data_IF_153745561601
#
_entry.id   IF_153745561601
#
_cell.length_a   1.000
_cell.length_b   1.000
_cell.length_c   1.000
_cell.angle_alpha   90.00
_cell.angle_beta   90.00
_cell.angle_gamma   90.00
#
_symmetry.space_group_name_H-M   'P 1'
#
loop_
_entity.id
_entity.type
_entity.pdbx_description
1 polymer ?
#
# COMPACT_ATOMS: atom_id res chain seq x y z
N UNK A 1 -6.81 31.59 -37.68
CA UNK A 1 -7.94 31.88 -37.90
C UNK A 1 -8.74 31.25 -39.18
N UNK A 2 -9.95 30.55 -39.34
CA UNK A 2 -10.46 30.48 -39.71
C UNK A 2 -12.47 30.83 -39.98
N UNK A 3 -13.21 30.62 -41.50
CA UNK A 3 -14.49 31.24 -41.22
C UNK A 3 -15.28 30.24 -40.78
N UNK A 4 -15.93 30.33 -39.84
CA UNK A 4 -17.12 29.52 -39.13
C UNK A 4 -18.58 30.30 -38.95
N UNK A 5 -19.31 30.22 -40.43
CA UNK A 5 -20.32 30.84 -40.26
C UNK A 5 -20.07 32.39 -40.37
N UNK A 6 -20.46 33.32 -39.97
CA UNK A 6 -20.14 34.94 -40.22
C UNK A 6 -19.00 35.36 -39.11
N UNK A 7 -18.05 34.50 -38.44
CA UNK A 7 -17.28 34.47 -37.26
C UNK A 7 -16.39 34.09 -38.15
N UNK A 8 -14.62 34.64 -37.95
CA UNK A 8 -13.55 34.44 -38.11
C UNK A 8 -12.95 33.70 -36.20
N UNK A 9 -12.73 32.19 -36.07
CA UNK A 9 -11.81 31.85 -35.10
C UNK A 9 -11.02 30.67 -35.26
N UNK A 10 -9.91 31.19 -34.17
CA UNK A 10 -9.18 30.05 -34.42
C UNK A 10 -8.84 28.79 -33.98
N UNK A 11 -9.28 27.58 -34.83
CA UNK A 11 -9.88 26.24 -34.34
C UNK A 11 -9.12 25.84 -33.46
N UNK A 12 -7.59 26.28 -33.50
CA UNK A 12 -6.37 25.70 -32.29
C UNK A 12 -6.78 25.85 -31.01
N UNK A 13 -7.52 27.20 -30.91
CA UNK A 13 -7.58 27.53 -29.33
C UNK A 13 -9.12 28.01 -28.45
N UNK A 14 -9.87 28.15 -29.93
CA UNK A 14 -11.58 28.46 -29.45
C UNK A 14 -12.07 27.15 -28.90
N UNK A 15 -12.57 27.13 -27.80
CA UNK A 15 -13.48 26.54 -27.28
C UNK A 15 -14.53 25.38 -27.63
N UNK A 16 -15.16 26.40 -28.74
CA UNK A 16 -16.49 25.88 -29.08
C UNK A 16 -16.64 25.61 -30.71
N UNK A 17 -15.18 25.98 -31.41
CA UNK A 17 -14.62 25.45 -32.60
C UNK A 17 -13.49 24.45 -32.68
N UNK A 18 -13.28 24.03 -31.59
CA UNK A 18 -11.92 23.31 -31.57
C UNK A 18 -11.34 22.02 -32.40
N UNK A 19 -10.67 22.39 -33.49
CA UNK A 19 -10.20 21.45 -34.76
C UNK A 19 -11.11 21.76 -35.83
N UNK A 20 -12.17 22.02 -35.81
CA UNK A 20 -12.88 22.54 -36.71
C UNK A 20 -14.57 23.20 -36.32
N UNK A 21 -15.51 23.99 -37.10
CA UNK A 21 -16.02 24.33 -36.70
C UNK A 21 -17.16 23.79 -35.97
N UNK A 22 -17.76 24.62 -35.19
CA UNK A 22 -18.93 23.61 -34.30
C UNK A 22 -18.23 22.67 -33.52
N UNK A 23 -17.55 22.19 -33.46
CA UNK A 23 -17.20 20.97 -32.49
C UNK A 23 -16.62 21.59 -31.02
N UNK A 24 -17.39 21.95 -30.11
CA UNK A 24 -16.91 22.93 -28.91
C UNK A 24 -16.69 21.59 -27.88
N UNK A 25 -16.03 21.68 -27.27
CA UNK A 25 -15.56 20.94 -26.33
C UNK A 25 -15.99 20.76 -24.86
N UNK A 26 -16.07 19.72 -24.23
CA UNK A 26 -16.80 19.78 -23.25
C UNK A 26 -16.66 20.63 -21.87
N UNK A 27 -17.51 20.31 -21.09
CA UNK A 27 -16.96 22.03 -20.29
C UNK A 27 -15.82 21.97 -19.00
N UNK A 28 -15.10 20.91 -19.20
CA UNK A 28 -13.89 20.27 -17.98
C UNK A 28 -12.90 20.41 -19.55
N UNK A 29 -12.74 20.59 -20.76
CA UNK A 29 -11.49 20.40 -21.67
C UNK A 29 -11.01 21.97 -22.12
N UNK A 30 -10.00 21.98 -22.83
CA UNK A 30 -9.64 22.99 -23.48
C UNK A 30 -8.95 22.94 -24.77
N UNK A 31 -9.35 23.81 -25.46
CA UNK A 31 -8.97 23.57 -26.90
C UNK A 31 -7.73 23.64 -27.06
N UNK A 32 -6.63 22.38 -27.65
CA UNK A 32 -4.95 22.96 -27.16
C UNK A 32 -4.50 22.42 -28.77
N UNK A 33 -4.11 23.24 -29.90
CA UNK A 33 -3.50 22.67 -31.18
C UNK A 33 -4.67 22.15 -31.81
N UNK A 34 -6.08 22.12 -31.70
CA UNK A 34 -7.49 21.98 -32.25
C UNK A 34 -7.58 20.62 -31.99
N UNK A 35 -7.57 20.38 -30.56
CA UNK A 35 -7.94 18.97 -29.76
C UNK A 35 -8.65 19.24 -28.74
N UNK A 36 -9.55 18.74 -28.37
CA UNK A 36 -10.04 18.67 -26.89
C UNK A 36 -9.29 18.30 -25.68
N UNK A 37 -8.76 19.06 -25.34
CA UNK A 37 -7.69 18.12 -24.01
C UNK A 37 -8.38 18.67 -22.78
N UNK A 38 -8.81 17.28 -21.63
CA UNK A 38 -9.41 17.44 -20.27
C UNK A 38 -8.60 18.18 -19.63
N UNK A 39 -9.21 18.70 -18.66
CA UNK A 39 -8.92 19.41 -17.36
C UNK A 39 -9.57 18.71 -16.38
N UNK A 40 -8.89 18.75 -14.93
CA UNK A 40 -9.53 18.41 -13.42
C UNK A 40 -10.21 19.60 -13.12
N UNK A 41 -9.86 20.84 -13.08
CA UNK A 41 -10.48 22.25 -12.90
C UNK A 41 -10.62 23.35 -13.95
N UNK A 42 -11.89 23.01 -14.48
CA UNK A 42 -12.28 24.52 -15.90
C UNK A 42 -13.12 25.10 -15.19
N UNK A 43 -13.23 26.61 -15.88
CA UNK A 43 -14.56 27.14 -15.61
C UNK A 43 -14.44 27.61 -16.97
N UNK A 44 -16.00 27.75 -17.53
CA UNK A 44 -16.20 28.34 -18.46
C UNK A 44 -16.50 29.96 -18.14
N UNK A 45 -15.47 30.71 -18.58
CA UNK A 45 -15.93 32.58 -18.87
C UNK A 45 -16.60 33.03 -20.44
N UNK A 46 -17.41 34.34 -19.83
CA UNK A 46 -17.90 34.73 -21.08
C UNK A 46 -17.60 35.99 -21.33
N UNK A 47 -17.67 36.19 -22.60
CA UNK A 47 -17.44 37.59 -23.11
C UNK A 47 -18.75 38.51 -22.24
N UNK A 48 -19.80 38.18 -21.91
CA UNK A 48 -21.21 38.87 -21.54
C UNK A 48 -21.79 37.54 -20.44
N UNK A 49 -22.40 38.33 -19.65
CA UNK A 49 -23.12 37.32 -18.73
C UNK A 49 -24.51 36.54 -19.41
N UNK A 50 -24.80 37.21 -20.17
CA UNK A 50 -26.09 36.32 -21.37
C UNK A 50 -26.06 35.72 -22.37
N UNK A 51 -24.25 35.56 -21.86
CA UNK A 51 -23.61 34.08 -23.46
C UNK A 51 -23.54 32.91 -22.23
N UNK A 52 -23.44 32.90 -20.84
CA UNK A 52 -23.19 31.90 -20.31
C UNK A 52 -24.21 31.54 -19.20
N UNK A 53 -24.40 30.18 -19.58
CA UNK A 53 -26.02 29.51 -18.38
C UNK A 53 -25.54 28.83 -17.20
N UNK A 54 -25.34 28.48 -16.28
CA UNK A 54 -25.83 27.65 -15.00
C UNK A 54 -24.00 26.97 -15.42
N UNK A 55 -22.80 27.76 -16.17
CA UNK A 55 -21.57 27.34 -16.31
C UNK A 55 -21.73 26.79 -17.52
N UNK A 56 -22.18 26.93 -18.27
CA UNK A 56 -22.02 25.99 -19.94
C UNK A 56 -22.18 27.40 -20.84
N UNK A 57 -21.74 27.48 -21.91
CA UNK A 57 -21.77 28.30 -23.16
C UNK A 57 -23.54 28.08 -23.75
N UNK A 58 -23.37 29.28 -23.95
CA UNK A 58 -25.08 29.40 -25.00
C UNK A 58 -24.83 29.75 -26.08
N UNK A 59 -23.66 30.49 -26.81
CA UNK A 59 -23.32 30.79 -27.84
C UNK A 59 -21.67 30.85 -28.47
N UNK A 60 -21.77 29.52 -29.41
CA UNK A 60 -20.19 28.97 -29.94
C UNK A 60 -19.06 30.52 -30.42
N UNK A 61 -18.09 30.89 -29.89
CA UNK A 61 -17.24 31.57 -30.25
C UNK A 61 -17.14 32.34 -29.23
N UNK A 62 -18.02 32.56 -28.10
CA UNK A 62 -17.63 33.32 -27.01
C UNK A 62 -17.64 33.12 -25.83
N UNK A 63 -17.15 32.07 -25.54
CA UNK A 63 -16.88 31.86 -24.48
C UNK A 63 -15.15 30.89 -24.53
N UNK A 64 -14.25 31.37 -23.50
CA UNK A 64 -13.13 30.65 -23.09
C UNK A 64 -13.37 29.69 -21.99
N UNK A 65 -12.61 28.39 -22.27
CA UNK A 65 -12.46 27.51 -20.97
C UNK A 65 -11.36 28.18 -20.29
N UNK A 66 -10.94 28.25 -19.31
CA UNK A 66 -9.75 28.48 -18.03
C UNK A 66 -9.73 27.87 -17.25
N UNK A 67 -8.77 27.05 -17.41
CA UNK A 67 -8.49 25.33 -16.75
C UNK A 67 -6.99 26.03 -15.95
N UNK A 68 -6.72 25.44 -14.79
CA UNK A 68 -5.61 25.13 -14.15
C UNK A 68 -5.04 24.04 -14.37
N UNK A 69 -3.81 23.93 -14.32
CA UNK A 69 -2.81 22.71 -14.05
C UNK A 69 -3.68 22.43 -12.24
N UNK A 70 -4.23 21.39 -12.01
CA UNK A 70 -4.41 20.79 -10.59
C UNK A 70 -2.97 20.56 -10.19
N UNK A 71 -2.30 20.48 -9.12
CA UNK A 71 -1.03 20.94 -8.89
C UNK A 71 -1.55 18.86 -8.21
N UNK A 72 -0.47 17.58 -8.57
CA UNK A 72 -0.14 16.21 -8.39
C UNK A 72 0.49 17.04 -7.02
N UNK A 73 0.34 16.01 -5.95
CA UNK A 73 0.96 16.21 -4.59
C UNK A 73 2.33 15.33 -4.76
N UNK A 74 3.51 16.08 -5.37
CA UNK A 74 4.60 15.19 -5.84
C UNK A 74 5.39 15.62 -3.94
N UNK A 75 5.94 14.73 -3.20
CA UNK A 75 6.89 14.66 -1.89
C UNK A 75 8.44 14.03 -2.03
N UNK A 76 9.56 15.00 -2.13
CA UNK A 76 10.56 14.47 -2.56
C UNK A 76 10.97 13.09 -1.25
N UNK A 77 11.83 11.92 -1.79
CA UNK A 77 11.70 11.11 -0.66
C UNK A 77 12.09 11.17 0.55
N UNK A 78 13.01 12.31 1.12
CA UNK A 78 13.00 13.04 2.77
C UNK A 78 12.01 12.93 2.73
N UNK A 79 11.08 13.84 2.70
CA UNK A 79 9.70 14.41 3.26
C UNK A 79 8.45 12.75 3.09
N UNK A 80 8.85 11.64 1.86
CA UNK A 80 7.97 10.60 1.77
C UNK A 80 8.41 9.98 3.43
N UNK A 81 10.16 9.69 4.17
CA UNK A 81 10.70 9.43 4.95
C UNK A 81 9.80 9.98 6.29
N UNK A 82 10.31 11.19 6.13
CA UNK A 82 9.75 11.81 7.22
C UNK A 82 8.37 11.71 7.78
N UNK A 83 7.59 11.73 6.60
CA UNK A 83 5.78 11.42 6.82
C UNK A 83 5.73 9.82 7.02
N UNK A 84 6.11 9.25 7.01
CA UNK A 84 6.14 7.68 7.24
C UNK A 84 6.63 7.25 8.35
N UNK A 85 7.81 7.86 9.07
CA UNK A 85 8.46 7.72 10.01
C UNK A 85 7.54 8.46 11.55
N UNK A 86 6.80 10.23 11.35
CA UNK A 86 5.55 10.43 11.89
C UNK A 86 4.58 9.34 11.98
N UNK A 87 3.82 9.23 11.13
CA UNK A 87 3.44 7.68 11.24
C UNK A 87 3.55 6.75 12.54
N UNK A 88 4.80 6.09 11.75
CA UNK A 88 4.87 4.65 12.26
C UNK A 88 5.06 4.74 13.64
N UNK A 89 6.15 6.37 13.99
CA UNK A 89 6.32 6.28 15.76
C UNK A 89 5.05 6.48 15.80
N UNK A 90 3.92 6.79 15.87
CA UNK A 90 3.04 7.34 16.87
C UNK A 90 2.02 6.06 16.85
N UNK A 91 1.43 5.61 15.45
CA UNK A 91 0.92 4.83 15.59
C UNK A 91 0.88 3.80 14.30
N UNK A 92 0.89 2.28 14.69
CA UNK A 92 1.28 1.12 13.47
C UNK A 92 0.42 0.43 12.83
N UNK A 93 -1.40 0.40 13.75
CA UNK A 93 -1.77 -0.35 13.30
C UNK A 93 -3.49 0.03 14.10
N UNK A 94 -4.56 0.14 14.00
CA UNK A 94 -5.54 0.39 14.66
C UNK A 94 -6.04 -0.65 15.16
N UNK A 95 -6.73 -0.88 16.25
CA UNK A 95 -7.34 -2.11 16.80
C UNK A 95 -8.43 -1.64 17.18
N UNK A 96 -10.11 -2.19 16.23
CA UNK A 96 -11.25 -1.82 16.76
C UNK A 96 -11.79 -3.51 17.11
N UNK A 97 -12.75 -3.14 18.42
CA UNK A 97 -13.45 -3.98 18.79
C UNK A 97 -15.08 -4.06 18.92
N UNK A 98 -15.41 -5.22 18.84
CA UNK A 98 -16.39 -5.40 18.73
C UNK A 98 -17.51 -6.22 19.09
N UNK A 99 -18.67 -6.42 19.94
CA UNK A 99 -19.18 -7.98 20.28
C UNK A 99 -20.50 -7.86 18.91
N UNK A 100 -20.80 -8.90 18.54
CA UNK A 100 -21.96 -9.51 17.65
C UNK A 100 -22.07 -10.60 17.84
N UNK A 101 -23.39 -10.72 18.25
CA UNK A 101 -23.98 -12.22 18.08
C UNK A 101 -23.13 -13.12 18.77
N UNK A 102 -22.90 -12.91 20.27
CA UNK A 102 -22.26 -13.05 21.21
C UNK A 102 -20.86 -13.75 20.86
N UNK A 103 -20.07 -12.87 19.90
CA UNK A 103 -18.76 -13.64 19.92
C UNK A 103 -18.00 -12.10 20.20
N UNK A 104 -16.81 -11.97 20.42
CA UNK A 104 -15.80 -10.99 20.29
C UNK A 104 -15.10 -11.03 18.91
N UNK A 105 -15.29 -9.63 18.25
CA UNK A 105 -14.39 -9.58 17.30
C UNK A 105 -13.48 -8.66 17.22
N UNK A 106 -12.08 -8.93 16.89
CA UNK A 106 -10.89 -7.85 16.88
C UNK A 106 -10.49 -7.48 15.53
N UNK A 107 -10.85 -6.85 14.88
CA UNK A 107 -10.50 -6.21 13.59
C UNK A 107 -9.09 -5.33 13.91
N UNK A 108 -7.97 -5.89 13.26
CA UNK A 108 -6.83 -5.18 13.11
C UNK A 108 -6.28 -4.78 12.17
N UNK A 109 -6.23 -3.90 11.95
CA UNK A 109 -5.81 -2.46 10.80
C UNK A 109 -4.32 -2.42 10.41
N UNK A 110 -3.57 -3.07 9.47
CA UNK A 110 -2.12 -1.64 9.59
C UNK A 110 -2.51 -0.94 8.63
N UNK A 111 -1.81 0.05 9.35
CA UNK A 111 -2.24 1.20 8.65
C UNK A 111 -0.69 1.76 8.12
N UNK A 112 0.45 1.09 8.38
CA UNK A 112 1.65 1.82 7.93
C UNK A 112 1.93 1.29 6.09
N UNK A 113 0.86 0.54 5.61
CA UNK A 113 1.26 -0.26 4.28
C UNK A 113 2.23 -0.72 3.86
N UNK A 114 2.88 -1.39 5.06
CA UNK A 114 4.30 -2.20 5.38
C UNK A 114 4.01 -3.57 6.56
N UNK A 115 4.06 -4.55 6.15
CA UNK A 115 4.23 -5.70 6.95
C UNK A 115 4.46 -5.78 8.14
N UNK A 116 3.79 -5.63 9.16
CA UNK A 116 3.98 -6.00 10.56
C UNK A 116 4.82 -7.30 11.16
N UNK A 117 5.86 -7.62 11.53
CA UNK A 117 7.00 -9.06 11.97
C UNK A 117 6.13 -8.93 13.18
N UNK A 118 6.36 -10.46 13.96
CA UNK A 118 6.46 -10.72 14.50
C UNK A 118 5.28 -10.37 15.62
N UNK A 119 3.97 -10.35 15.21
CA UNK A 119 2.84 -9.77 15.34
C UNK A 119 2.26 -10.62 16.54
N UNK A 120 1.99 -10.22 17.92
CA UNK A 120 1.44 -10.64 18.92
C UNK A 120 -0.06 -10.21 19.25
N UNK A 121 -0.71 -11.00 19.81
CA UNK A 121 -2.15 -10.16 20.24
C UNK A 121 -2.15 -11.16 22.02
N UNK A 122 -2.55 -10.13 22.83
CA UNK A 122 -2.88 -11.13 23.90
C UNK A 122 -3.97 -10.45 24.38
N UNK A 123 -5.06 -11.53 24.73
CA UNK A 123 -6.34 -11.12 25.72
C UNK A 123 -6.76 -11.72 26.95
N UNK A 124 -6.71 -10.53 27.52
CA UNK A 124 -7.62 -10.59 29.32
C UNK A 124 -8.98 -10.74 29.16
N UNK A 125 -9.56 -12.02 29.39
CA UNK A 125 -10.31 -12.14 29.28
C UNK A 125 -11.62 -12.43 30.36
N UNK A 126 -12.71 -11.48 30.54
CA UNK A 126 -13.26 -11.67 31.81
C UNK A 126 -13.80 -12.15 32.23
N UNK A 127 -14.20 -13.14 33.30
CA UNK A 127 -14.46 -14.43 33.97
C UNK A 127 -15.48 -14.51 34.01
N UNK A 128 -16.86 -13.28 33.38
CA UNK A 128 -18.53 -13.21 32.42
C UNK A 128 -18.52 -13.58 31.50
N UNK A 129 -17.67 -13.83 30.97
CA UNK A 129 -17.31 -14.52 29.14
C UNK A 129 -16.83 -15.90 29.48
N UNK A 130 -15.77 -16.22 30.23
CA UNK A 130 -15.31 -17.91 30.40
C UNK A 130 -14.69 -17.44 31.97
N UNK A 131 -14.86 -18.94 32.18
CA UNK A 131 -13.73 -19.34 33.74
C UNK A 131 -12.77 -19.61 33.52
N UNK A 132 -12.28 -20.17 32.23
CA UNK A 132 -11.14 -20.80 32.01
C UNK A 132 -10.84 -20.75 30.27
N UNK A 133 -9.60 -20.18 30.03
CA UNK A 133 -9.15 -20.17 28.79
C UNK A 133 -9.28 -21.36 27.79
N UNK A 134 -9.21 -22.29 28.19
CA UNK A 134 -9.51 -23.76 27.72
C UNK A 134 -11.11 -23.82 27.00
N UNK A 135 -12.08 -23.05 27.74
CA UNK A 135 -13.45 -22.65 27.58
C UNK A 135 -13.42 -22.02 26.05
N UNK A 136 -12.65 -21.09 25.57
CA UNK A 136 -12.47 -20.06 24.74
C UNK A 136 -12.22 -20.81 23.46
N UNK A 137 -13.16 -20.27 22.39
CA UNK A 137 -12.80 -20.80 21.32
C UNK A 137 -12.54 -19.27 20.06
N UNK A 138 -11.80 -19.78 18.90
CA UNK A 138 -11.47 -18.82 17.97
C UNK A 138 -11.02 -19.72 17.04
N UNK A 139 -11.51 -18.72 15.64
CA UNK A 139 -11.10 -19.16 14.12
C UNK A 139 -9.05 -19.11 13.70
N UNK A 140 -8.68 -18.19 14.89
CA UNK A 140 -7.53 -18.53 15.00
C UNK A 140 -6.88 -19.86 15.59
N UNK A 141 -5.80 -20.32 15.67
CA UNK A 141 -4.75 -20.91 17.07
C UNK A 141 -4.47 -20.02 18.04
N UNK A 142 -4.14 -19.99 19.60
CA UNK A 142 -3.72 -19.54 20.35
C UNK A 142 -3.45 -20.55 21.11
N UNK A 143 -2.18 -19.57 21.87
CA UNK A 143 -1.99 -20.38 22.91
C UNK A 143 -2.57 -19.99 24.44
N UNK A 144 -2.31 -20.74 25.77
CA UNK A 144 -3.51 -20.53 26.63
C UNK A 144 -2.17 -20.03 27.24
N UNK A 145 -1.84 -18.22 27.87
CA UNK A 145 -0.90 -17.81 28.38
C UNK A 145 -1.30 -18.26 30.20
N UNK A 146 -2.14 -18.39 30.75
CA UNK A 146 -2.68 -18.11 31.73
C UNK A 146 -4.20 -18.67 31.92
N UNK A 147 -4.79 -19.95 32.66
CA UNK A 147 -5.89 -20.22 33.26
C UNK A 147 -7.45 -19.46 33.28
N UNK A 148 -6.92 -18.66 34.13
CA UNK A 148 -7.70 -17.23 34.88
C UNK A 148 -7.10 -16.53 33.01
N UNK A 149 -8.51 -16.48 32.02
CA UNK A 149 -8.27 -16.43 30.69
C UNK A 149 -7.20 -15.43 30.10
N UNK A 150 -5.98 -16.11 29.84
CA UNK A 150 -5.21 -14.88 29.40
C UNK A 150 -4.93 -15.72 27.90
N UNK A 151 -4.71 -15.67 26.87
CA UNK A 151 -4.68 -16.34 25.31
C UNK A 151 -4.05 -15.39 24.49
N UNK A 152 -3.05 -16.17 24.39
CA UNK A 152 -2.36 -15.22 22.52
C UNK A 152 -2.39 -15.99 21.16
N UNK A 153 -2.52 -15.56 20.79
CA UNK A 153 -2.14 -15.38 19.29
C UNK A 153 -1.18 -14.70 18.56
N UNK A 154 -0.29 -15.35 17.23
CA UNK A 154 1.05 -15.46 17.02
C UNK A 154 0.90 -15.26 15.57
N UNK A 155 1.24 -13.90 14.72
CA UNK A 155 1.54 -14.34 13.56
C UNK A 155 3.04 -13.34 12.82
N UNK A 156 3.20 -14.90 12.37
CA UNK A 156 4.66 -14.08 11.70
C UNK A 156 4.55 -12.49 10.56
N UNK A 157 3.64 -12.48 10.20
CA UNK A 157 3.39 -11.18 9.49
C UNK A 157 2.13 -10.83 10.05
N UNK A 158 1.62 -9.63 9.94
CA UNK A 158 0.24 -9.18 9.88
C UNK A 158 0.38 -8.11 8.13
N UNK A 159 -0.58 -7.96 7.74
CA UNK A 159 -0.80 -7.29 6.31
C UNK A 159 -1.80 -7.38 5.81
N UNK A 160 -2.24 -5.73 5.60
CA UNK A 160 -3.45 -5.10 5.41
C UNK A 160 -5.20 -5.38 6.59
N UNK A 161 -6.02 -5.37 6.70
CA UNK A 161 -6.73 -5.97 7.61
C UNK A 161 -7.28 -7.58 7.96
N UNK A 162 -6.77 -7.82 9.52
CA UNK A 162 -6.99 -8.45 10.16
C UNK A 162 -8.15 -9.08 10.55
N UNK A 163 -9.46 -9.72 10.55
CA UNK A 163 -10.22 -10.10 11.67
C UNK A 163 -10.24 -11.53 12.17
N UNK A 164 -10.38 -11.57 13.16
CA UNK A 164 -10.29 -12.25 14.80
C UNK A 164 -11.99 -12.18 15.31
N UNK A 165 -12.04 -13.75 15.62
CA UNK A 165 -13.48 -14.30 16.03
C UNK A 165 -13.36 -15.40 17.15
N UNK A 166 -13.34 -14.43 18.45
CA UNK A 166 -13.45 -15.31 19.41
C UNK A 166 -14.44 -15.67 19.95
N UNK A 167 -15.06 -17.33 20.22
CA UNK A 167 -16.60 -17.68 20.59
C UNK A 167 -16.34 -17.66 22.55
N UNK A 168 -17.61 -17.43 22.93
CA UNK A 168 -17.16 -17.52 24.61
C UNK A 168 -18.24 -18.83 24.95
N UNK A 169 -18.49 -19.30 26.16
CA UNK A 169 -19.70 -20.49 26.75
C UNK A 169 -20.53 -19.73 27.08
N UNK A 170 -19.93 -18.28 27.80
CA UNK A 170 -21.21 -17.63 27.98
C UNK A 170 -21.38 -16.48 27.07
N UNK A 171 -23.01 -16.00 27.27
CA UNK A 171 -23.58 -15.22 26.49
C UNK A 171 -22.51 -13.67 26.73
N UNK A 172 -22.32 -12.95 25.78
CA UNK A 172 -21.87 -11.36 26.04
C UNK A 172 -22.50 -10.58 25.40
N UNK A 173 -22.25 -9.27 26.50
CA UNK A 173 -23.40 -8.36 25.64
C UNK A 173 -22.01 -7.57 25.58
N UNK A 174 -22.64 -6.29 24.54
CA UNK A 174 -21.67 -4.83 24.52
C UNK A 174 -21.13 -4.61 25.79
N UNK A 175 -21.26 -4.11 26.73
CA UNK A 175 -21.02 -3.39 28.12
C UNK A 175 -20.18 -4.26 28.69
N UNK A 176 -19.67 -5.34 28.06
CA UNK A 176 -18.25 -6.54 28.10
C UNK A 176 -17.11 -6.17 27.21
N UNK A 177 -17.61 -5.22 26.52
CA UNK A 177 -16.62 -4.78 25.51
C UNK A 177 -15.10 -4.68 25.95
N UNK A 178 -15.66 -3.57 26.81
CA UNK A 178 -14.45 -3.00 27.59
C UNK A 178 -13.53 -3.60 28.94
N UNK A 179 -14.03 -4.95 29.14
CA UNK A 179 -13.76 -5.59 30.00
C UNK A 179 -12.80 -6.48 29.37
N UNK A 180 -12.83 -6.80 28.25
CA UNK A 180 -11.31 -7.44 27.31
C UNK A 180 -10.43 -6.42 27.19
N UNK A 181 -9.27 -6.85 27.82
CA UNK A 181 -8.06 -6.10 27.62
C UNK A 181 -6.94 -7.32 26.59
N UNK A 182 -6.97 -6.07 25.84
CA UNK A 182 -6.16 -6.46 24.22
C UNK A 182 -4.93 -5.74 24.32
N UNK A 183 -3.68 -6.51 24.82
CA UNK A 183 -2.10 -6.07 24.06
C UNK A 183 -1.99 -6.94 23.28
N UNK A 184 -1.13 -6.18 22.13
CA UNK A 184 -0.94 -5.92 21.20
C UNK A 184 0.55 -5.71 20.84
N UNK A 185 1.69 -6.54 20.72
CA UNK A 185 3.06 -6.51 20.80
C UNK A 185 3.25 -6.56 19.17
N UNK A 186 4.69 -6.08 18.10
CA UNK A 186 5.04 -5.77 17.03
C UNK A 186 6.56 -5.86 17.30
N UNK A 187 6.71 -6.86 16.23
CA UNK A 187 8.61 -6.52 15.54
C UNK A 187 8.86 -4.97 14.99
N UNK A 188 9.65 -4.99 15.02
CA UNK A 188 10.28 -3.56 13.99
C UNK A 188 9.68 -3.72 12.49
N UNK A 189 9.06 -2.18 12.10
CA UNK A 189 8.78 -2.08 10.65
C UNK A 189 9.85 -1.51 9.72
N UNK A 190 10.08 -2.40 8.73
CA UNK A 190 10.54 -1.95 8.27
C UNK A 190 10.09 -2.11 6.49
N UNK A 191 10.52 -0.27 6.35
CA UNK A 191 9.93 0.23 5.23
C UNK A 191 10.55 0.16 3.92
N UNK A 192 10.17 -0.39 2.86
CA UNK A 192 11.17 -0.76 1.78
C UNK A 192 10.59 0.30 0.24
N UNK A 193 11.45 1.58 0.50
CA UNK A 193 11.34 2.11 -0.31
C UNK A 193 10.18 1.78 -1.99
N UNK A 194 10.26 0.17 -2.59
CA UNK A 194 9.29 -0.81 -3.13
C UNK A 194 7.69 -0.50 -3.12
N UNK A 195 7.04 0.11 -1.33
CA UNK A 195 5.90 -0.06 -1.34
C UNK A 195 5.24 1.70 -1.53
N UNK A 196 6.28 2.65 -1.85
CA UNK A 196 5.84 3.55 -2.21
C UNK A 196 4.83 3.32 -3.72
N UNK A 197 4.08 4.39 -4.20
CA UNK A 197 3.53 4.39 -4.86
C UNK A 197 4.36 5.51 -5.51
N UNK A 198 4.80 5.46 -7.25
CA UNK A 198 4.96 6.79 -7.68
C UNK A 198 3.85 7.54 -8.91
N UNK A 199 4.07 8.24 -8.92
CA UNK A 199 2.88 9.44 -9.93
C UNK A 199 2.48 8.54 -11.13
N UNK A 200 2.92 7.44 -11.70
CA UNK A 200 2.47 6.70 -12.69
C UNK A 200 1.48 5.65 -12.15
N UNK A 201 1.84 5.35 -11.15
CA UNK A 201 0.85 3.90 -9.68
C UNK A 201 -0.38 4.98 -9.46
N UNK A 202 -0.25 6.10 -9.11
CA UNK A 202 -0.87 6.65 -8.07
C UNK A 202 -0.73 7.98 -8.61
N UNK A 203 -1.99 9.05 -9.24
CA UNK A 203 -1.48 10.82 -8.90
C UNK A 203 -2.55 10.72 -7.71
N UNK A 204 -2.16 12.05 -6.53
CA UNK A 204 -2.94 12.34 -6.09
C UNK A 204 -2.65 13.71 -6.42
N UNK A 205 -4.25 14.17 -6.78
CA UNK A 205 -4.59 15.55 -6.88
C UNK A 205 -4.85 16.55 -6.02
N UNK A 206 -5.23 17.69 -5.72
CA UNK A 206 -5.42 18.53 -4.69
C UNK A 206 -6.36 19.62 -5.59
N UNK A 207 -7.26 19.37 -4.90
CA UNK A 207 -8.52 20.48 -5.76
C UNK A 207 -8.59 21.75 -4.13
N UNK A 208 -9.03 22.67 -4.37
CA UNK A 208 -9.75 23.52 -3.02
C UNK A 208 -10.77 24.60 -3.95
N UNK A 209 -11.81 24.40 -3.24
CA UNK A 209 -12.78 25.11 -3.76
C UNK A 209 -13.17 26.17 -2.48
N UNK A 210 -13.42 27.04 -2.57
CA UNK A 210 -14.02 28.01 -1.56
C UNK A 210 -15.31 28.79 -1.92
N UNK A 211 -16.30 29.18 -0.83
CA UNK A 211 -17.44 29.66 -0.59
C UNK A 211 -17.63 30.29 0.70
N UNK A 212 -18.92 30.72 0.49
CA UNK A 212 -19.65 31.48 2.41
C UNK A 212 -19.19 30.62 3.13
N UNK A 213 -18.98 29.50 3.61
CA UNK A 213 -18.84 28.65 4.57
C UNK A 213 -17.31 28.02 5.37
N UNK A 214 -16.88 28.10 4.07
CA UNK A 214 -15.27 27.89 4.40
C UNK A 214 -14.62 27.25 2.93
N UNK A 215 -13.14 26.31 3.20
CA UNK A 215 -12.71 25.85 1.98
C UNK A 215 -13.11 24.36 1.98
N UNK A 216 -13.41 23.87 0.88
CA UNK A 216 -13.66 21.99 0.69
C UNK A 216 -12.39 22.01 0.17
N UNK A 217 -11.60 21.14 0.68
CA UNK A 217 -10.22 19.88 0.31
C UNK A 217 -10.89 18.75 -0.42
N UNK A 218 -10.40 18.41 -1.05
CA UNK A 218 -10.40 17.28 -2.01
C UNK A 218 -9.14 16.79 -3.02
N UNK A 219 -8.78 15.71 -2.20
CA UNK A 219 -7.98 14.99 -3.00
C UNK A 219 -8.70 13.63 -4.03
N UNK A 220 -8.21 13.90 -5.25
CA UNK A 220 -8.77 12.62 -6.11
C UNK A 220 -7.90 11.91 -6.62
N UNK A 221 -7.79 10.85 -6.00
CA UNK A 221 -7.04 9.85 -6.25
C UNK A 221 -7.21 9.11 -7.42
N UNK A 222 -5.96 8.96 -8.47
CA UNK A 222 -6.09 8.07 -9.86
C UNK A 222 -4.85 7.21 -9.90
N UNK A 223 -5.55 5.73 -9.80
CA UNK A 223 -4.73 4.77 -10.03
C UNK A 223 -4.09 4.59 -11.28
N UNK A 224 -3.10 4.05 -12.01
CA UNK A 224 -2.81 3.83 -12.94
C UNK A 224 -2.73 2.18 -13.53
N UNK A 225 -3.31 1.58 -12.40
CA UNK A 225 -3.47 0.26 -12.16
C UNK A 225 -4.70 0.08 -11.34
N UNK A 226 -5.03 -1.86 -11.21
CA UNK A 226 -5.62 -1.78 -9.89
C UNK A 226 -4.66 -1.99 -8.69
N UNK A 227 -4.98 -1.37 -7.71
CA UNK A 227 -4.18 -1.57 -6.45
C UNK A 227 -4.73 -1.82 -5.43
N UNK A 228 -4.30 -2.85 -4.86
CA UNK A 228 -4.41 -3.35 -3.24
C UNK A 228 -4.14 -3.07 -2.17
N UNK A 229 -4.71 -2.85 -1.09
CA UNK A 229 -3.87 -2.72 0.36
C UNK A 229 -3.55 -1.30 0.22
N UNK A 230 -4.23 -0.47 -0.18
CA UNK A 230 -3.39 1.19 -0.33
C UNK A 230 -3.82 1.98 0.98
N UNK A 231 -2.84 2.65 1.13
CA UNK A 231 -2.32 3.71 2.63
C UNK A 231 -2.14 4.75 1.71
N UNK A 232 -2.74 6.21 2.17
CA UNK A 232 -2.98 6.93 2.14
C UNK A 232 -2.54 7.65 3.29
N UNK A 233 -0.85 8.04 4.01
CA UNK A 233 -0.55 9.08 5.08
C UNK A 233 -0.84 11.06 4.15
N UNK A 234 -1.63 11.16 5.38
CA UNK A 234 -2.28 12.58 5.12
C UNK A 234 -1.96 13.16 6.47
N UNK A 235 -0.87 14.49 5.53
CA UNK A 235 -0.82 15.50 6.98
C UNK A 235 -1.33 16.76 6.77
N UNK A 236 -2.21 17.47 7.53
CA UNK A 236 -2.98 18.35 6.99
C UNK A 236 -2.11 19.52 7.61
N UNK A 237 -1.68 20.15 7.30
CA UNK A 237 -0.87 21.57 7.91
C UNK A 237 -2.12 22.77 8.79
N UNK A 238 -1.28 22.73 9.64
CA UNK A 238 -2.54 23.77 11.07
C UNK A 238 -2.80 24.64 10.92
N UNK A 239 -2.35 25.37 9.48
CA UNK A 239 -3.03 26.60 8.62
C UNK A 239 -4.27 26.03 8.25
N UNK A 240 -4.66 25.01 7.82
CA UNK A 240 -5.27 24.19 7.33
C UNK A 240 -6.60 23.65 8.14
N UNK A 241 -6.14 23.28 9.08
CA UNK A 241 -6.48 22.26 10.34
C UNK A 241 -5.69 22.33 11.87
N UNK A 242 -6.46 22.91 12.79
CA UNK A 242 -5.55 22.96 13.71
C UNK A 242 -5.49 21.40 14.72
N UNK A 243 -6.82 20.99 14.44
CA UNK A 243 -7.61 19.70 14.95
C UNK A 243 -8.14 18.80 14.40
N UNK A 244 -8.34 17.51 14.22
CA UNK A 244 -9.18 16.85 13.25
C UNK A 244 -10.68 16.89 13.38
N UNK A 245 -11.02 17.50 15.14
CA UNK A 245 -12.68 17.95 14.87
C UNK A 245 -12.73 19.13 14.41
N UNK A 246 -12.02 20.23 13.76
CA UNK A 246 -12.42 21.38 12.89
C UNK A 246 -12.70 20.95 11.74
N UNK A 247 -12.17 19.64 11.19
CA UNK A 247 -12.50 19.22 9.32
C UNK A 247 -14.18 18.64 9.78
N UNK A 248 -14.63 18.33 8.95
CA UNK A 248 -15.98 17.81 8.31
C UNK A 248 -15.46 17.15 7.67
N UNK A 249 -15.96 15.74 7.74
CA UNK A 249 -14.64 14.74 7.37
C UNK A 249 -16.32 13.82 6.67
N UNK A 250 -16.34 13.51 5.46
CA UNK A 250 -17.52 12.67 4.78
C UNK A 250 -17.77 11.31 4.58
N UNK A 251 -16.04 11.00 4.45
CA UNK A 251 -15.95 9.49 4.24
C UNK A 251 -15.63 8.89 5.70
N UNK A 252 -15.53 7.43 6.11
CA UNK A 252 -15.39 6.39 7.37
C UNK A 252 -13.73 5.49 7.59
N UNK A 253 -13.52 5.91 6.19
CA UNK A 253 -12.44 4.64 5.60
C UNK A 253 -11.31 5.42 6.09
N UNK A 254 -10.56 5.91 7.13
CA UNK A 254 -9.33 6.64 7.45
C UNK A 254 -9.31 6.03 9.22
N UNK A 255 -8.34 6.42 9.13
CA UNK A 255 -7.65 5.70 10.90
C UNK A 255 -6.83 7.60 11.32
N UNK A 256 -7.36 7.80 12.64
CA UNK A 256 -6.67 9.23 12.88
C UNK A 256 -5.66 8.54 14.03
N UNK A 257 -4.08 9.20 13.26
CA UNK A 257 -2.99 8.88 14.19
C UNK A 257 -2.64 9.73 14.83
N UNK A 258 -3.21 11.05 15.10
CA UNK A 258 -2.69 12.37 15.80
C UNK A 258 -3.91 13.62 15.59
N UNK A 259 -4.44 13.89 16.40
CA UNK A 259 -4.94 15.14 16.50
C UNK A 259 -4.45 16.22 15.94
N UNK A 260 -3.28 16.41 15.74
CA UNK A 260 -2.40 17.38 14.89
C UNK A 260 -2.34 16.82 13.18
N UNK A 261 -3.74 17.55 12.68
CA UNK A 261 -4.11 16.34 11.97
C UNK A 261 -2.99 15.88 10.78
N UNK A 262 -2.70 14.04 11.13
CA UNK A 262 -2.51 12.99 10.85
C UNK A 262 -3.15 11.99 10.76
N UNK A 263 -3.86 11.57 9.32
CA UNK A 263 -4.38 10.47 9.49
C UNK A 263 -3.77 9.34 8.07
N UNK A 264 -4.34 8.50 8.17
CA UNK A 264 -4.11 7.27 7.13
C UNK A 264 -5.55 6.93 6.51
N UNK A 265 -6.09 7.03 5.23
CA UNK A 265 -6.74 6.86 4.32
C UNK A 265 -6.22 5.25 4.17
N UNK A 266 -7.77 4.85 4.31
CA UNK A 266 -7.57 2.84 3.87
C UNK A 266 -8.52 2.75 2.50
N UNK A 267 -7.90 1.65 1.31
CA UNK A 267 -8.87 0.94 0.56
C UNK A 267 -8.19 -0.28 0.87
N UNK A 268 -9.16 -0.97 0.37
CA UNK A 268 -8.72 -2.47 0.25
C UNK A 268 -8.29 -2.70 -1.19
N UNK A 269 -9.23 -1.99 -2.25
CA UNK A 269 -8.22 -2.07 -3.44
C UNK A 269 -9.09 -0.79 -4.19
N UNK A 270 -8.47 -0.30 -5.16
CA UNK A 270 -8.52 0.94 -5.73
C UNK A 270 -8.27 0.86 -7.06
N UNK A 271 -9.31 0.54 -8.21
CA UNK A 271 -9.21 0.15 -9.37
C UNK A 271 -9.52 1.46 -10.58
N UNK A 272 -10.47 2.33 -9.75
CA UNK A 272 -11.50 3.28 -10.31
C UNK A 272 -11.02 4.83 -9.42
N UNK A 273 -10.89 6.05 -10.10
CA UNK A 273 -10.62 7.33 -9.08
C UNK A 273 -11.82 7.43 -8.24
N UNK A 274 -10.88 7.62 -6.88
CA UNK A 274 -11.98 7.69 -5.57
C UNK A 274 -11.45 9.64 -5.17
N UNK A 275 -12.54 9.73 -4.60
CA UNK A 275 -12.15 11.49 -3.97
C UNK A 275 -12.03 11.12 -2.04
N UNK A 276 -11.48 12.17 -1.30
CA UNK A 276 -11.44 12.05 0.00
C UNK A 276 -11.68 13.45 -0.16
N UNK A 277 -12.56 13.82 0.84
CA UNK A 277 -13.13 15.55 0.79
C UNK A 277 -13.34 15.51 2.37
N UNK A 278 -13.13 16.71 2.91
CA UNK A 278 -12.94 17.07 3.95
C UNK A 278 -13.07 18.79 3.57
N UNK A 279 -13.84 19.69 4.74
CA UNK A 279 -14.05 20.56 5.33
C UNK A 279 -13.16 21.87 6.17
N UNK A 280 -12.73 23.14 6.19
CA UNK A 280 -12.52 23.51 6.95
C UNK A 280 -13.18 25.13 7.02
N UNK A 281 -13.66 25.62 8.30
CA UNK A 281 -14.53 26.37 8.14
C UNK A 281 -13.93 28.07 7.82
N UNK A 282 -12.95 28.20 7.04
CA UNK A 282 -12.16 29.50 6.97
C UNK A 282 -11.64 29.67 5.48
N UNK A 283 -11.42 30.24 4.88
CA UNK A 283 -10.48 30.97 3.40
C UNK A 283 -9.23 30.56 3.71
N UNK A 284 -8.77 29.85 2.87
CA UNK A 284 -6.96 29.65 3.12
C UNK A 284 -6.54 30.09 1.87
N UNK A 285 -4.79 29.81 2.28
CA UNK A 285 -4.48 30.96 1.02
C UNK A 285 -3.49 30.09 0.41
N UNK A 286 -2.59 30.72 -0.90
CA UNK A 286 -2.35 29.45 -1.39
C UNK A 286 -1.28 29.02 -1.33
N UNK A 287 -0.50 29.72 -0.07
CA UNK A 287 1.27 29.33 1.07
C UNK A 287 0.62 27.80 1.28
N UNK A 288 -0.45 28.20 2.03
CA UNK A 288 -1.23 27.10 3.17
C UNK A 288 -1.50 25.73 2.11
N UNK A 289 -2.05 26.23 1.46
CA UNK A 289 -2.61 25.18 0.38
C UNK A 289 -1.13 24.22 -0.03
N UNK A 290 -0.27 25.03 -0.53
CA UNK A 290 0.92 23.55 -0.75
C UNK A 290 1.29 22.79 0.30
N UNK A 291 1.21 23.59 1.71
CA UNK A 291 1.66 22.57 2.77
C UNK A 291 1.09 21.70 3.28
N UNK A 292 0.08 21.08 2.19
CA UNK A 292 -0.77 19.80 2.34
C UNK A 292 0.11 18.99 1.75
N UNK A 293 0.62 17.25 2.68
CA UNK A 293 1.35 16.48 2.09
C UNK A 293 0.72 15.33 2.35
N UNK A 294 0.86 14.29 1.06
CA UNK A 294 -0.20 13.03 1.04
C UNK A 294 0.79 12.03 0.02
N UNK A 295 1.09 10.73 0.31
CA UNK A 295 1.39 10.25 -0.97
C UNK A 295 0.80 8.75 -0.33
N UNK A 296 1.02 7.64 -1.74
CA UNK A 296 0.37 6.82 -1.71
C UNK A 296 1.37 5.38 -1.43
N UNK A 297 0.63 4.31 -0.27
CA UNK A 297 1.78 3.04 0.07
C UNK A 297 0.87 1.72 -0.79
N UNK A 298 1.14 1.29 -1.42
CA UNK A 298 0.43 -0.59 -1.64
C UNK A 298 1.50 -1.85 -1.18
N UNK A 299 0.83 -2.51 -0.54
CA UNK A 299 1.60 -3.65 -0.29
C UNK A 299 1.45 -4.80 -1.50
N UNK A 300 2.99 -5.23 -1.51
CA UNK A 300 2.66 -6.46 -2.74
C UNK A 300 3.03 -6.21 -4.03
N UNK A 301 4.04 -5.19 -4.18
CA UNK A 301 4.59 -5.01 -5.60
C UNK A 301 5.39 -6.36 -5.41
N UNK A 302 4.52 -6.78 -7.02
CA UNK A 302 4.96 -8.28 -7.80
C UNK A 302 6.01 -7.66 -8.57
N UNK A 303 6.98 -7.83 -8.08
CA UNK A 303 8.35 -7.26 -8.99
C UNK A 303 7.78 -8.18 -10.38
N UNK A 304 7.45 -7.09 -11.67
CA UNK A 304 7.55 -8.30 -12.90
C UNK A 304 8.73 -8.94 -12.84
N UNK A 305 8.96 -10.08 -12.89
CA UNK A 305 10.00 -11.07 -13.03
C UNK A 305 9.90 -10.79 -14.76
N UNK A 306 11.06 -10.26 -15.35
CA UNK A 306 10.96 -9.25 -16.26
C UNK A 306 11.07 -10.92 -17.22
N UNK A 307 10.41 -11.05 -17.94
CA UNK A 307 10.50 -12.47 -18.69
C UNK A 307 11.83 -12.85 -19.52
N UNK A 308 12.75 -11.80 -19.47
CA UNK A 308 14.02 -12.44 -19.71
C UNK A 308 14.96 -12.55 -18.77
N UNK A 309 15.04 -12.66 -17.55
CA UNK A 309 15.43 -12.88 -16.44
C UNK A 309 16.30 -14.80 -16.22
N UNK A 310 14.78 -15.93 -16.67
CA UNK A 310 15.07 -17.21 -16.94
C UNK A 310 16.30 -16.93 -17.87
N UNK A 311 16.54 -16.60 -19.15
CA UNK A 311 17.57 -16.27 -20.06
C UNK A 311 18.86 -15.94 -19.79
N UNK A 312 18.89 -14.94 -18.89
CA UNK A 312 20.34 -14.54 -18.05
C UNK A 312 20.50 -15.19 -18.04
N UNK A 313 20.16 -16.34 -16.96
CA UNK A 313 20.35 -17.44 -15.53
C UNK A 313 21.15 -18.69 -16.37
N UNK A 314 20.58 -18.95 -17.42
CA UNK A 314 21.15 -19.99 -18.68
C UNK A 314 22.72 -19.92 -18.80
N UNK A 315 23.03 -18.88 -19.08
CA UNK A 315 24.54 -18.60 -19.22
C UNK A 315 25.41 -18.90 -17.87
N UNK A 316 24.82 -18.21 -16.81
CA UNK A 316 25.69 -18.69 -15.68
C UNK A 316 25.52 -19.83 -15.08
N UNK A 317 24.56 -21.01 -15.35
CA UNK A 317 24.53 -21.89 -15.22
C UNK A 317 25.61 -22.50 -15.98
N UNK A 318 25.51 -22.50 -16.95
CA UNK A 318 26.06 -23.03 -17.99
C UNK A 318 27.88 -22.75 -17.83
N UNK A 319 28.44 -21.43 -17.64
CA UNK A 319 29.63 -21.16 -16.54
C UNK A 319 29.91 -21.67 -15.46
N UNK A 320 29.26 -21.87 -14.69
CA UNK A 320 29.42 -22.80 -13.58
C UNK A 320 28.97 -24.43 -13.40
N UNK A 321 28.67 -24.70 -14.49
CA UNK A 321 28.54 -25.97 -15.13
C UNK A 321 30.12 -26.37 -15.67
N UNK A 322 30.37 -25.70 -16.33
CA UNK A 322 31.76 -25.43 -17.02
C UNK A 322 32.94 -26.05 -16.08
N UNK A 323 33.06 -24.51 -15.13
CA UNK A 323 33.98 -24.17 -13.87
C UNK A 323 33.87 -25.62 -12.94
N UNK A 324 32.35 -26.41 -12.62
CA UNK A 324 32.52 -27.19 -11.71
C UNK A 324 33.33 -28.73 -12.85
N UNK A 325 32.81 -28.80 -14.07
CA UNK A 325 33.73 -29.92 -14.89
C UNK A 325 34.93 -29.83 -15.31
N UNK A 326 35.46 -28.03 -15.20
CA UNK A 326 37.10 -28.05 -15.50
C UNK A 326 37.45 -28.30 -13.77
N UNK A 327 37.21 -27.76 -12.15
CA UNK A 327 37.48 -28.60 -11.44
C UNK A 327 37.51 -30.09 -10.86
N UNK A 328 36.26 -31.00 -11.68
CA UNK A 328 36.71 -31.91 -11.01
C UNK A 328 38.19 -33.11 -11.89
N UNK A 329 38.77 -32.47 -11.28
CA UNK A 329 40.37 -33.74 -10.99
C UNK A 329 40.08 -35.11 -10.51
N UNK A 330 39.33 -35.65 -10.84
CA UNK A 330 38.95 -36.92 -10.82
C UNK A 330 38.56 -37.63 -12.22
N UNK A 331 39.68 -38.29 -12.48
CA UNK A 331 40.02 -39.03 -13.55
C UNK A 331 39.42 -40.46 -12.64
N UNK A 332 39.05 -41.32 -13.81
CA UNK A 332 38.45 -42.43 -13.34
C UNK A 332 39.37 -43.61 -12.42
N UNK A 333 38.60 -43.76 -11.15
CA UNK A 333 39.26 -44.29 -9.81
C UNK A 333 40.31 -45.37 -10.52
N UNK A 334 41.48 -45.85 -10.55
CA UNK A 334 41.86 -47.13 -11.06
C UNK A 334 41.57 -48.00 -9.56
N UNK A 335 40.97 -48.89 -10.04
CA UNK A 335 40.63 -50.43 -9.21
C UNK A 335 41.79 -50.87 -8.77
N UNK A 336 42.31 -50.66 -7.39
CA UNK A 336 43.73 -51.06 -6.52
C UNK A 336 43.50 -53.12 -6.87
N UNK A 337 44.29 -53.70 -7.00
CA UNK A 337 44.54 -54.65 -6.99
C UNK A 337 44.75 -55.07 -5.71
N UNK A 338 44.87 -56.25 -5.38
CA UNK A 338 44.78 -57.14 -4.07
C UNK A 338 46.31 -56.84 -3.74
N UNK A 339 46.99 -57.21 -4.28
CA UNK A 339 48.78 -56.80 -3.94
C UNK A 339 48.86 -55.94 -3.84
N UNK A 340 48.03 -54.56 -4.85
CA UNK A 340 48.98 -53.01 -4.58
C UNK A 340 48.00 -52.23 -3.05
N UNK A 341 47.02 -53.30 -2.59
CA UNK A 341 46.00 -52.66 -2.00
C UNK A 341 47.21 -53.27 -0.45
N UNK A 342 47.43 -54.32 -0.26
CA UNK A 342 47.70 -54.64 0.97
C UNK A 342 49.49 -54.30 0.96
N UNK A 343 49.97 -53.69 -0.46
CA UNK A 343 51.13 -53.19 -0.02
C UNK A 343 51.33 -51.92 0.87
N UNK A 344 50.39 -51.33 -0.01
CA UNK A 344 49.87 -49.57 0.50
C UNK A 344 49.41 -49.76 1.97
N UNK A 345 48.94 -50.76 2.37
CA UNK A 345 48.45 -50.40 3.91
C UNK A 345 48.95 -51.19 5.25
N UNK A 346 50.03 -51.97 4.16
CA UNK A 346 51.27 -52.56 5.31
C UNK A 346 52.25 -51.54 5.31
N UNK A 347 52.66 -50.48 4.47
CA UNK A 347 53.35 -49.34 4.51
C UNK A 347 53.08 -48.11 5.77
N UNK A 348 51.31 -48.20 5.42
CA UNK A 348 51.03 -47.58 6.82
C UNK A 348 51.30 -48.03 8.26
N UNK A 349 52.05 -49.27 8.25
CA UNK A 349 51.98 -50.16 9.61
C UNK A 349 50.08 -50.44 10.35
N UNK A 350 49.72 -50.71 9.72
CA UNK A 350 48.25 -51.48 9.69
C UNK A 350 48.46 -53.00 9.73
N UNK A 351 47.85 -53.38 11.20
CA UNK A 351 48.05 -55.19 11.76
C UNK A 351 47.55 -55.76 10.72
N UNK A 352 48.00 -57.06 9.78
CA UNK A 352 47.69 -58.15 8.85
C UNK A 352 46.30 -58.59 8.71
N UNK A 353 45.72 -58.55 9.76
CA UNK A 353 43.97 -58.91 10.03
C UNK A 353 43.26 -57.86 10.17
N UNK A 354 44.00 -56.48 10.10
CA UNK A 354 42.95 -55.46 9.76
C UNK A 354 42.53 -54.93 8.22
N UNK A 355 44.20 -55.02 7.72
CA UNK A 355 44.00 -55.16 6.10
C UNK A 355 43.39 -56.07 5.71
N UNK A 356 42.92 -57.44 5.67
CA UNK A 356 42.35 -58.45 4.99
C UNK A 356 40.92 -58.26 5.45
N UNK A 357 40.71 -57.42 6.75
CA UNK A 357 39.13 -56.72 6.47
C UNK A 357 38.74 -55.42 5.93
N UNK A 358 39.59 -54.72 5.65
CA UNK A 358 39.76 -53.76 4.98
C UNK A 358 39.76 -53.88 3.30
N UNK A 359 40.04 -55.08 3.05
CA UNK A 359 40.10 -55.72 1.83
C UNK A 359 38.89 -55.85 1.37
N UNK A 360 37.94 -57.16 2.27
CA UNK A 360 36.78 -57.10 2.06
C UNK A 360 35.72 -56.06 1.53
N UNK A 361 35.76 -54.93 2.58
CA UNK A 361 35.08 -53.61 2.49
C UNK A 361 35.09 -53.07 1.45
N UNK A 362 36.50 -53.26 0.71
CA UNK A 362 36.83 -52.26 0.03
C UNK A 362 36.82 -53.40 -1.65
N UNK A 363 36.48 -54.17 -1.76
CA UNK A 363 36.08 -55.31 -2.92
C UNK A 363 34.44 -55.21 -2.44
N UNK A 364 33.66 -55.10 -1.48
CA UNK A 364 32.23 -55.13 -1.54
C UNK A 364 31.86 -53.96 -1.95
N UNK A 365 32.71 -52.43 -2.08
CA UNK A 365 32.29 -50.87 -2.38
C UNK A 365 32.33 -50.75 -3.83
N UNK A 366 33.50 -51.12 -4.40
CA UNK A 366 33.86 -51.22 -5.53
C UNK A 366 34.18 -52.73 -6.17
#
# INVERSE_FOLDING_TARGET
EYACGEDCVDLKEDHDNCGLCGNGCDNDQVCEQGLCVRYINCYVACDEDDDCGAGICLRPGKCDAYCENVPVIELSEEEQQELLTSVAKQKTYELRKMIIDDKLILEIINIVGAPLQNFTITISIPKRAAEKATEVSSDYPFDIIHDDPVIRTHFQTLTGTQTLTYYFPKNIDKELEEYFVVDIKHGLVSFKQEQILDKDELSITRIFREDAEGTTVTLKLTPGKTLREVRIPLEVPKCLAGSISEMNLKQDNYVVVNDDPLMVWIFSTLETEEEIEFRVPRIVDDECKKQLRAFGLAEGKRIPISPWLPLAIIPIIGVILIFFQRFHEGGPQKHLGKKEFFIIARDKGEEEHEIERAWYEYRRRF
#
